data_IF_984138273574
#
_entry.id   IF_984138273574
#
_cell.length_a   1.000
_cell.length_b   1.000
_cell.length_c   1.000
_cell.angle_alpha   90.00
_cell.angle_beta   90.00
_cell.angle_gamma   90.00
#
_symmetry.space_group_name_H-M   'P 1'
#
loop_
_entity.id
_entity.type
_entity.pdbx_description
1 polymer ?
#
# COMPACT_ATOMS: atom_id res chain seq x y z
N UNK A 1 -4.57 21.69 4.16
CA UNK A 1 -5.64 21.67 3.77
C UNK A 1 -5.01 19.94 3.45
N UNK A 2 -6.27 19.90 1.87
CA UNK A 2 -6.47 18.48 1.92
C UNK A 2 -5.35 18.35 0.91
N UNK A 3 -4.38 19.25 0.43
CA UNK A 3 -3.34 18.75 -0.20
C UNK A 3 -1.72 18.15 0.75
N UNK A 4 -1.85 18.36 2.05
CA UNK A 4 -0.88 17.74 2.96
C UNK A 4 -1.25 16.58 2.83
N UNK A 5 -2.45 15.91 3.04
CA UNK A 5 -2.97 14.58 3.03
C UNK A 5 -2.85 14.09 1.69
N UNK A 6 -2.93 14.67 0.75
CA UNK A 6 -3.03 14.42 -0.35
C UNK A 6 -1.23 13.82 -0.39
N UNK A 7 -0.32 14.75 -0.71
CA UNK A 7 0.58 14.49 -0.93
C UNK A 7 1.67 13.64 -0.20
N UNK A 8 1.36 13.51 1.28
CA UNK A 8 1.76 12.42 2.20
C UNK A 8 1.50 10.95 1.99
N UNK A 9 0.20 10.90 1.45
CA UNK A 9 -0.51 9.65 0.75
C UNK A 9 0.36 9.24 -0.40
N UNK A 10 0.96 10.02 -1.25
CA UNK A 10 1.68 9.91 -2.64
C UNK A 10 2.82 9.40 -1.77
N UNK A 11 3.56 9.81 -0.61
CA UNK A 11 5.16 10.20 -0.34
C UNK A 11 5.04 8.25 -0.03
N UNK A 12 4.01 8.22 1.46
CA UNK A 12 3.84 6.85 1.86
C UNK A 12 3.53 5.75 1.04
N UNK A 13 3.01 5.68 0.00
CA UNK A 13 2.54 4.57 -0.99
C UNK A 13 3.92 4.37 -1.67
N UNK A 14 4.70 5.29 -2.21
CA UNK A 14 5.56 4.81 -3.15
C UNK A 14 6.75 4.32 -2.14
N UNK A 15 7.00 5.18 -0.90
CA UNK A 15 7.46 4.00 -0.02
C UNK A 15 7.50 2.85 -0.08
N UNK A 16 6.12 2.28 0.49
CA UNK A 16 5.64 1.08 0.59
C UNK A 16 5.94 0.25 -1.16
N UNK A 17 6.22 1.26 -1.95
CA UNK A 17 6.51 0.26 -3.17
C UNK A 17 7.74 -0.13 -3.24
N UNK A 18 8.26 0.59 -3.19
CA UNK A 18 10.15 0.26 -2.94
C UNK A 18 10.55 -0.55 -1.87
N UNK A 19 9.58 -0.57 -0.89
CA UNK A 19 10.37 -1.18 0.39
C UNK A 19 9.70 -2.79 0.44
N UNK A 20 8.50 -3.00 -0.54
CA UNK A 20 8.20 -4.23 -0.91
C UNK A 20 9.27 -4.78 -1.93
N UNK A 21 9.44 -4.18 -3.08
CA UNK A 21 10.49 -4.73 -3.94
C UNK A 21 11.72 -5.33 -2.81
N UNK A 22 12.20 -4.38 -2.19
CA UNK A 22 13.31 -4.56 -1.15
C UNK A 22 13.13 -5.84 -0.27
N UNK A 23 11.96 -5.66 0.71
CA UNK A 23 11.72 -6.82 1.29
C UNK A 23 12.09 -8.74 0.58
N UNK A 24 10.69 -8.14 -0.76
CA UNK A 24 10.99 -10.05 -1.19
C UNK A 24 12.29 -10.21 -2.09
N UNK A 25 12.89 -9.58 -2.03
CA UNK A 25 14.13 -9.93 -2.60
C UNK A 25 14.84 -11.12 -2.11
N UNK A 26 14.44 -11.63 -1.40
CA UNK A 26 15.20 -12.71 -0.81
C UNK A 26 14.45 -13.76 -0.22
N UNK A 27 12.99 -13.86 -0.85
CA UNK A 27 12.16 -14.46 -0.94
C UNK A 27 12.04 -15.66 -1.83
N UNK A 28 11.42 -17.35 -1.48
CA UNK A 28 12.46 -18.18 -2.34
C UNK A 28 11.56 -17.75 -3.32
N UNK A 29 12.34 -18.25 -4.30
CA UNK A 29 12.26 -18.55 -6.06
C UNK A 29 10.86 -19.11 -6.40
N UNK A 30 10.53 -20.20 -5.55
CA UNK A 30 8.93 -21.01 -5.83
C UNK A 30 8.13 -19.89 -5.88
N UNK A 31 8.16 -18.83 -5.41
CA UNK A 31 7.18 -17.33 -4.92
C UNK A 31 7.30 -16.43 -6.54
N UNK A 32 8.16 -16.38 -6.85
CA UNK A 32 8.62 -15.41 -7.74
C UNK A 32 6.88 -15.33 -8.81
N UNK A 33 6.70 -16.26 -9.24
CA UNK A 33 4.95 -16.10 -9.53
C UNK A 33 4.16 -16.06 -9.02
N UNK A 34 4.36 -16.54 -7.83
CA UNK A 34 3.29 -16.64 -6.46
C UNK A 34 3.25 -15.55 -6.06
N UNK A 35 3.48 -15.50 -4.48
CA UNK A 35 3.21 -14.32 -3.28
C UNK A 35 4.37 -13.14 -3.31
N UNK A 36 5.58 -13.54 -4.16
CA UNK A 36 6.06 -12.03 -4.23
C UNK A 36 5.65 -11.55 -5.21
N UNK A 37 5.34 -12.24 -6.69
CA UNK A 37 4.57 -11.50 -7.40
C UNK A 37 3.41 -10.62 -7.24
N UNK A 38 2.46 -11.35 -6.68
CA UNK A 38 1.28 -10.72 -5.69
C UNK A 38 1.69 -9.60 -4.80
N UNK A 39 2.59 -9.67 -4.17
CA UNK A 39 2.78 -8.21 -2.93
C UNK A 39 3.25 -7.47 -3.91
N UNK A 40 4.00 -7.75 -4.89
CA UNK A 40 4.77 -6.14 -5.66
C UNK A 40 3.49 -5.76 -6.98
N UNK A 41 3.04 -6.65 -7.26
CA UNK A 41 1.57 -5.93 -7.85
C UNK A 41 0.81 -4.65 -6.78
N UNK A 42 0.12 -5.77 -5.86
CA UNK A 42 -0.42 -4.81 -4.54
C UNK A 42 0.47 -3.92 -4.31
N UNK A 43 1.54 -3.28 -3.96
CA UNK A 43 2.05 -2.73 -3.52
C UNK A 43 1.88 -1.31 -4.37
N UNK A 44 2.26 -2.05 -6.39
CA UNK A 44 2.51 -0.63 -6.57
C UNK A 44 0.66 -0.10 -7.28
N UNK A 45 -0.29 -0.92 -6.82
CA UNK A 45 -1.41 -0.42 -7.34
C UNK A 45 -1.55 0.64 -5.96
N UNK A 46 -1.29 0.50 -4.88
CA UNK A 46 -1.98 1.49 -4.24
C UNK A 46 -1.08 2.82 -4.32
N UNK A 47 -0.59 3.04 -5.29
CA UNK A 47 0.48 4.57 -5.98
C UNK A 47 -0.61 4.98 -6.09
N UNK A 48 -1.11 6.20 -5.49
CA UNK A 48 -2.18 7.05 -6.10
C UNK A 48 -1.71 8.28 -7.28
N UNK A 49 -0.31 8.03 -7.55
CA UNK A 49 0.48 8.95 -9.01
C UNK A 49 -0.80 9.45 -9.80
N UNK A 50 -1.25 9.12 -10.45
CA UNK A 50 -1.92 9.33 -11.78
C UNK A 50 -3.53 9.73 -11.34
N UNK A 51 -3.99 9.87 -10.32
CA UNK A 51 -5.38 10.01 -10.01
C UNK A 51 -5.76 11.43 -10.06
N UNK A 52 -5.10 11.89 -9.95
CA UNK A 52 -5.34 13.81 -9.46
C UNK A 52 -5.82 14.23 -10.57
N UNK A 53 -5.56 14.00 -11.58
CA UNK A 53 -6.09 14.39 -12.69
C UNK A 53 -7.60 14.69 -13.55
N UNK A 54 -8.04 13.25 -12.81
CA UNK A 54 -9.48 12.95 -13.04
C UNK A 54 -10.67 13.73 -12.47
N UNK A 55 -11.99 13.03 -12.28
CA UNK A 55 -13.08 14.35 -11.45
C UNK A 55 -12.61 13.37 -10.65
N UNK A 56 -13.38 14.23 -9.46
CA UNK A 56 -12.95 13.63 -8.08
C UNK A 56 -14.06 12.34 -7.68
N UNK A 57 -14.80 11.73 -8.57
CA UNK A 57 -15.52 10.63 -8.39
C UNK A 57 -14.73 9.47 -9.00
N UNK A 58 -13.82 9.73 -9.70
CA UNK A 58 -12.94 8.72 -9.76
C UNK A 58 -11.70 8.66 -9.50
N UNK A 59 -11.26 10.02 -8.61
CA UNK A 59 -10.02 10.00 -7.80
C UNK A 59 -10.46 9.32 -6.55
N UNK A 60 -11.60 9.22 -6.01
CA UNK A 60 -12.46 8.24 -4.64
C UNK A 60 -11.91 7.07 -5.51
N UNK A 61 -12.61 6.66 -6.79
CA UNK A 61 -12.35 5.03 -7.10
C UNK A 61 -10.88 4.28 -7.02
N UNK A 62 -10.14 4.98 -7.53
CA UNK A 62 -8.82 4.96 -7.06
C UNK A 62 -7.92 4.81 -5.79
N UNK A 63 -9.04 5.81 -5.12
CA UNK A 63 -8.17 5.59 -3.53
C UNK A 63 -8.52 4.29 -2.88
N UNK A 64 -10.21 4.52 -2.91
CA UNK A 64 -10.50 2.83 -2.88
C UNK A 64 -9.96 1.39 -3.21
N UNK A 65 -9.26 1.52 -4.78
CA UNK A 65 -8.18 0.38 -4.82
C UNK A 65 -7.67 0.73 -4.21
N UNK A 66 -6.24 1.57 -4.03
CA UNK A 66 -5.68 1.86 -3.35
C UNK A 66 -6.16 1.23 -2.57
N UNK A 67 -6.41 2.00 -1.60
CA UNK A 67 -6.76 0.93 -0.25
C UNK A 67 -6.95 -0.34 -0.13
N UNK A 68 -7.95 -1.14 -0.54
CA UNK A 68 -7.86 -2.17 -0.73
C UNK A 68 -6.67 -3.11 -0.94
N UNK A 69 -6.07 -2.53 -1.72
CA UNK A 69 -4.98 -3.22 -2.33
C UNK A 69 -3.77 -3.35 -1.19
N UNK A 70 -3.66 -2.03 -0.35
CA UNK A 70 -2.65 -2.05 0.85
C UNK A 70 -3.22 -3.01 2.04
N UNK A 71 -4.69 -3.00 2.35
CA UNK A 71 -4.93 -4.20 2.92
C UNK A 71 -4.68 -5.54 2.82
N UNK A 72 -4.62 -5.83 1.52
CA UNK A 72 -4.44 -6.92 1.00
C UNK A 72 -2.99 -7.21 0.94
N UNK A 73 -1.99 -6.35 0.93
CA UNK A 73 -0.67 -6.67 0.95
C UNK A 73 -0.06 -6.70 2.66
N UNK A 74 -0.73 -5.80 3.41
CA UNK A 74 -0.80 -6.20 4.42
C UNK A 74 -0.71 -7.47 4.98
N UNK A 75 -2.08 -7.93 4.40
CA UNK A 75 -2.12 -9.51 5.05
C UNK A 75 -1.06 -10.56 4.68
N UNK A 76 -0.96 -10.13 3.15
CA UNK A 76 0.27 -11.27 2.96
C UNK A 76 1.73 -10.60 3.63
N UNK A 77 1.84 -9.55 3.80
CA UNK A 77 3.14 -9.33 4.62
C UNK A 77 3.25 -10.25 6.11
N UNK A 78 2.02 -10.21 6.52
CA UNK A 78 1.63 -11.26 7.36
C UNK A 78 1.69 -12.47 7.26
N UNK A 79 1.21 -13.03 6.60
CA UNK A 79 1.58 -14.27 5.89
C UNK A 79 3.31 -14.82 5.39
N UNK A 80 3.78 -13.69 4.85
CA UNK A 80 4.88 -14.05 4.74
C UNK A 80 5.80 -14.09 6.05
N UNK A 81 5.29 -13.39 6.78
CA UNK A 81 6.26 -13.18 8.32
C UNK A 81 6.16 -15.09 8.21
N UNK A 82 4.67 -15.25 8.82
CA UNK A 82 4.27 -16.81 9.33
C UNK A 82 4.95 -17.37 8.29
N UNK A 83 5.53 -17.80 6.97
CA UNK A 83 6.31 -18.35 6.55
C UNK A 83 7.28 -18.62 6.23
N UNK A 84 7.80 -17.60 7.03
CA UNK A 84 9.47 -17.22 7.58
C UNK A 84 10.32 -16.74 6.12
N UNK A 85 9.53 -16.02 5.69
CA UNK A 85 9.88 -15.48 4.14
C UNK A 85 10.74 -14.48 4.45
N UNK A 86 10.62 -14.03 5.38
CA UNK A 86 11.70 -12.59 5.86
C UNK A 86 13.03 -12.75 5.96
N UNK A 87 13.91 -12.46 5.79
CA UNK A 87 15.46 -12.54 5.73
C UNK A 87 15.52 -12.22 7.48
N UNK A 88 15.07 -10.38 8.10
CA UNK A 88 15.21 -10.49 9.37
C UNK A 88 13.84 -11.13 10.23
N UNK A 89 13.77 -11.53 10.99
CA UNK A 89 12.80 -12.20 11.77
C UNK A 89 11.31 -11.34 12.08
N UNK A 90 11.88 -9.89 12.22
CA UNK A 90 11.19 -9.01 12.35
C UNK A 90 11.17 -7.71 11.98
N UNK A 91 10.50 -7.54 10.93
CA UNK A 91 10.54 -6.45 9.45
C UNK A 91 9.46 -5.34 10.34
N UNK A 92 9.67 -4.66 11.95
CA UNK A 92 8.97 -3.92 12.54
C UNK A 92 8.72 -2.77 11.37
N UNK A 93 9.80 -1.78 11.02
CA UNK A 93 9.32 -0.73 10.61
C UNK A 93 9.13 -1.08 8.92
N UNK A 94 8.72 -2.14 8.24
CA UNK A 94 7.99 -2.26 7.06
C UNK A 94 6.52 -2.85 7.63
N UNK A 95 6.15 -3.16 8.37
CA UNK A 95 4.68 -3.49 9.05
C UNK A 95 4.48 -2.17 9.35
N UNK A 96 5.32 -1.20 9.86
CA UNK A 96 4.63 0.29 10.85
C UNK A 96 4.12 1.36 9.61
N UNK A 97 5.16 0.75 8.57
CA UNK A 97 5.00 1.92 7.37
C UNK A 97 3.99 1.32 6.44
N UNK A 98 3.67 0.03 6.80
CA UNK A 98 1.94 -0.66 6.23
C UNK A 98 1.18 -0.03 6.53
N UNK A 99 1.03 0.00 7.80
CA UNK A 99 -0.15 0.76 9.09
C UNK A 99 -0.16 1.92 8.84
N UNK A 100 0.62 2.66 9.20
CA UNK A 100 0.87 4.21 8.95
C UNK A 100 0.25 4.38 7.45
N UNK A 101 0.42 3.97 6.19
CA UNK A 101 0.13 4.42 4.95
C UNK A 101 -1.55 3.98 4.74
N UNK A 102 -1.76 2.99 5.34
CA UNK A 102 -3.62 2.47 5.72
C UNK A 102 -4.21 3.79 6.29
N UNK A 103 -3.48 3.93 7.23
CA UNK A 103 -4.26 4.71 8.08
C UNK A 103 -4.54 6.37 7.62
N UNK A 104 -3.32 6.67 6.96
CA UNK A 104 -3.51 8.34 5.55
C UNK A 104 -4.58 8.02 4.93
N UNK A 105 -4.43 6.97 3.93
CA UNK A 105 -4.78 6.77 3.52
C UNK A 105 -6.29 6.15 3.44
N UNK A 106 -6.82 5.29 4.77
CA UNK A 106 -8.22 5.32 4.88
C UNK A 106 -9.23 6.41 5.45
N UNK A 107 -8.03 7.27 6.06
CA UNK A 107 -9.15 9.32 6.06
C UNK A 107 -8.88 9.70 5.02
N UNK A 108 -8.17 9.80 4.09
CA UNK A 108 -8.64 10.55 3.17
C UNK A 108 -9.62 9.70 1.79
N UNK A 109 -9.74 8.43 2.10
CA UNK A 109 -10.81 7.88 1.47
C UNK A 109 -12.35 8.50 1.98
N UNK A 110 -12.39 8.04 3.60
CA UNK A 110 -13.73 8.72 4.27
C UNK A 110 -13.84 9.65 4.02
N UNK A 111 -12.65 10.75 4.29
CA UNK A 111 -13.01 12.29 4.09
C UNK A 111 -14.06 12.66 2.37
N UNK A 112 -13.32 12.10 1.75
CA UNK A 112 -13.87 12.21 -0.11
C UNK A 112 -15.29 11.60 -0.12
N UNK A 113 -15.31 10.46 0.80
CA UNK A 113 -16.64 9.64 1.01
C UNK A 113 -17.79 10.77 1.04
N UNK A 114 -17.19 11.12 2.73
CA UNK A 114 -18.72 12.12 3.72
C UNK A 114 -19.29 13.30 3.00
N UNK A 115 -20.49 13.29 3.48
CA UNK A 115 -21.47 13.88 2.53
C UNK A 115 -20.70 15.65 2.23
N UNK A 116 -21.20 16.38 1.71
CA UNK A 116 -20.87 17.96 1.75
C UNK A 116 -21.51 18.03 2.16
N UNK A 117 -20.79 19.11 3.16
CA UNK A 117 -21.27 19.82 4.15
C UNK A 117 -21.01 21.47 3.81
#
# INVERSE_FOLDING_TARGET
MRDHTKLRAFVLADEVAMRTYLETRDFPKEEVYGLTAQMRRAAVSNSVEGCARESQGEYLRYLEIAFASLRELHYQVELSRRLGYFRRPEPDDYETLLAETEKVLGALVRSLRAPNR
#
